data_IF_960286230457
#
_entry.id   IF_960286230457
#
_cell.length_a   1.000
_cell.length_b   1.000
_cell.length_c   1.000
_cell.angle_alpha   90.00
_cell.angle_beta   90.00
_cell.angle_gamma   90.00
#
_symmetry.space_group_name_H-M   'P 1'
#
loop_
_entity.id
_entity.type
_entity.pdbx_description
1 polymer ?
#
# COMPACT_ATOMS: atom_id res chain seq x y z
N UNK A 1 2.86 -8.52 15.45
CA UNK A 1 2.91 -8.52 14.14
C UNK A 1 4.10 -7.35 13.79
N UNK A 2 4.52 -7.75 12.73
CA UNK A 2 6.08 -6.87 12.31
C UNK A 2 6.11 -6.41 10.98
N UNK A 3 6.88 -5.61 11.15
CA UNK A 3 7.40 -4.80 9.38
C UNK A 3 8.29 -5.98 8.86
N UNK A 4 8.31 -5.51 7.22
CA UNK A 4 9.10 -6.48 6.71
C UNK A 4 10.70 -5.85 7.19
N UNK A 5 10.85 -4.70 7.41
CA UNK A 5 12.20 -4.56 8.02
C UNK A 5 12.46 -5.25 9.26
N UNK A 6 11.42 -5.90 10.22
CA UNK A 6 11.60 -6.51 11.55
C UNK A 6 11.08 -5.66 12.84
N UNK A 7 10.78 -4.32 12.63
CA UNK A 7 10.31 -3.46 13.17
C UNK A 7 8.96 -3.91 13.85
N UNK A 8 8.44 -3.13 15.15
CA UNK A 8 7.53 -3.93 15.91
C UNK A 8 6.21 -2.94 14.96
N UNK A 9 4.93 -3.52 14.41
CA UNK A 9 3.81 -2.63 14.26
C UNK A 9 3.15 -2.35 15.69
N UNK A 10 2.61 -1.06 15.67
CA UNK A 10 1.96 -0.63 16.63
C UNK A 10 0.92 0.77 16.34
N UNK A 11 0.28 0.94 17.09
CA UNK A 11 -1.01 1.46 17.25
C UNK A 11 -0.70 3.21 16.45
N UNK A 12 0.76 3.56 17.15
CA UNK A 12 1.41 5.07 16.39
C UNK A 12 1.49 5.01 15.34
N UNK A 13 1.47 4.09 14.02
CA UNK A 13 1.64 3.66 12.95
C UNK A 13 0.65 3.94 12.04
N UNK A 14 -0.53 3.25 12.91
CA UNK A 14 -1.92 3.35 12.50
C UNK A 14 -2.18 5.06 12.22
N UNK A 15 -2.06 5.38 13.42
CA UNK A 15 -2.67 7.20 13.70
C UNK A 15 -1.84 7.72 12.85
N UNK A 16 -0.63 7.34 12.55
CA UNK A 16 0.22 8.46 11.70
C UNK A 16 -0.41 8.14 10.00
N UNK A 17 -0.28 7.29 9.24
CA UNK A 17 -0.56 6.86 8.27
C UNK A 17 -2.31 7.24 8.14
N UNK A 18 -3.49 7.43 8.83
CA UNK A 18 -4.58 8.58 8.79
C UNK A 18 -4.13 9.36 8.69
N UNK A 19 -3.29 10.13 9.58
CA UNK A 19 -3.46 11.89 9.70
C UNK A 19 -2.69 12.41 8.39
N UNK A 20 -1.54 11.52 8.08
CA UNK A 20 -0.69 11.36 7.05
C UNK A 20 -1.64 11.41 5.57
N UNK A 21 -2.24 10.29 5.50
CA UNK A 21 -3.20 10.43 4.58
C UNK A 21 -4.42 11.26 4.21
N UNK A 22 -5.08 11.71 5.56
CA UNK A 22 -5.92 13.10 5.73
C UNK A 22 -5.16 14.31 4.64
N UNK A 23 -3.74 14.52 5.11
CA UNK A 23 -2.93 15.83 4.57
C UNK A 23 -2.52 15.96 3.14
N UNK A 24 -2.14 14.69 2.94
CA UNK A 24 -1.81 14.52 1.57
C UNK A 24 -2.03 13.81 0.56
N UNK A 25 -2.52 12.55 0.93
CA UNK A 25 -3.52 11.78 0.11
C UNK A 25 -4.64 12.71 -0.86
N UNK A 26 -4.82 12.88 -2.33
CA UNK A 26 -6.13 13.33 -2.84
C UNK A 26 -7.77 12.88 -2.41
N UNK A 27 -7.30 11.29 -2.52
CA UNK A 27 -8.38 10.78 -1.52
C UNK A 27 -8.27 10.35 -0.19
N UNK A 28 -7.81 10.49 0.24
CA UNK A 28 -7.81 10.69 1.91
C UNK A 28 -8.19 12.16 2.69
N UNK A 29 -8.18 12.88 1.76
CA UNK A 29 -8.68 14.30 2.43
C UNK A 29 -10.23 14.16 2.10
N UNK A 30 -10.79 13.57 1.38
CA UNK A 30 -12.40 13.42 1.09
C UNK A 30 -12.45 12.31 1.78
N UNK A 31 -12.05 10.83 2.23
CA UNK A 31 -12.24 9.71 3.01
C UNK A 31 -11.86 10.12 4.52
N UNK A 32 -11.17 11.14 5.15
CA UNK A 32 -10.80 10.93 6.31
C UNK A 32 -11.18 12.52 6.63
N UNK A 33 -11.90 13.08 5.72
CA UNK A 33 -12.49 14.57 6.02
C UNK A 33 -13.09 14.80 7.67
N UNK A 34 -13.58 13.48 8.22
CA UNK A 34 -14.61 13.72 9.09
C UNK A 34 -13.87 13.45 10.54
N UNK A 35 -12.78 12.53 10.54
CA UNK A 35 -11.90 12.08 11.38
C UNK A 35 -11.27 13.99 12.02
N UNK A 36 -11.40 13.99 12.94
CA UNK A 36 -10.98 14.99 14.10
C UNK A 36 -9.79 14.84 15.13
N UNK A 37 -9.43 13.38 15.07
CA UNK A 37 -8.51 12.58 16.31
C UNK A 37 -8.56 11.47 15.56
N UNK A 38 -7.66 10.60 16.07
CA UNK A 38 -6.79 9.65 16.59
C UNK A 38 -5.67 9.36 17.70
N UNK A 39 -6.17 8.83 18.53
CA UNK A 39 -5.51 8.50 19.45
C UNK A 39 -5.17 6.97 19.91
N UNK A 40 -4.11 7.03 20.29
CA UNK A 40 -3.49 5.36 20.53
C UNK A 40 -2.94 5.22 22.36
N UNK A 41 -4.17 5.07 23.11
CA UNK A 41 -4.38 5.16 24.44
C UNK A 41 -3.39 3.58 24.73
N UNK A 42 -3.21 2.59 23.91
CA UNK A 42 -2.15 1.53 24.17
C UNK A 42 -1.33 1.30 22.87
N UNK A 43 -0.62 0.17 22.70
CA UNK A 43 0.16 -0.25 21.51
C UNK A 43 -0.46 -0.76 20.72
N UNK A 44 -2.19 -1.45 20.66
CA UNK A 44 -2.96 -2.02 20.17
C UNK A 44 -3.88 -1.63 19.74
N UNK A 45 -4.11 -0.38 20.41
CA UNK A 45 -5.88 0.24 20.55
C UNK A 45 -5.81 1.15 19.90
N UNK A 46 -6.53 1.68 18.94
CA UNK A 46 -6.57 2.88 18.13
C UNK A 46 -8.24 3.41 18.04
N UNK A 47 -8.56 4.60 18.51
CA UNK A 47 -9.37 5.59 18.82
C UNK A 47 -9.99 6.29 17.96
N UNK A 48 -10.84 6.04 16.96
CA UNK A 48 -10.60 7.26 15.79
C UNK A 48 -11.79 8.20 16.27
N UNK A 49 -11.61 9.45 16.53
CA UNK A 49 -12.86 10.53 16.81
C UNK A 49 -13.41 11.07 15.39
N UNK A 50 -14.65 11.06 15.03
CA UNK A 50 -15.07 11.39 14.35
C UNK A 50 -16.52 12.48 14.47
N UNK A 51 -16.11 13.60 13.74
CA UNK A 51 -17.16 14.64 13.81
C UNK A 51 -18.45 14.31 13.26
N UNK A 52 -18.66 13.70 12.70
CA UNK A 52 -19.74 13.29 11.66
C UNK A 52 -19.83 11.74 11.57
N UNK A 53 -20.99 10.68 11.65
CA UNK A 53 -21.04 9.47 11.03
C UNK A 53 -20.74 9.36 10.23
N UNK A 54 -19.69 8.28 9.80
CA UNK A 54 -19.02 7.92 8.53
C UNK A 54 -19.15 6.56 8.19
N UNK A 55 -19.77 6.07 7.86
CA UNK A 55 -20.05 4.34 7.25
C UNK A 55 -18.99 3.91 6.29
N UNK A 56 -18.94 4.62 5.68
CA UNK A 56 -18.26 4.32 4.82
C UNK A 56 -16.43 4.00 5.41
N UNK A 57 -16.13 4.63 6.54
CA UNK A 57 -14.88 4.41 6.70
C UNK A 57 -14.25 3.55 6.89
N UNK A 58 -14.64 2.33 7.09
CA UNK A 58 -14.56 1.10 7.46
C UNK A 58 -14.04 0.27 6.20
N UNK A 59 -15.16 0.15 5.17
CA UNK A 59 -14.08 -0.03 4.45
C UNK A 59 -13.49 0.77 3.44
N UNK A 60 -12.78 2.07 3.98
CA UNK A 60 -11.69 2.42 3.32
C UNK A 60 -10.64 2.26 3.81
N UNK A 61 -10.75 2.24 5.08
CA UNK A 61 -9.52 1.46 5.97
C UNK A 61 -9.22 0.26 5.41
N UNK A 62 -9.87 -0.57 4.61
CA UNK A 62 -10.05 -1.90 3.86
C UNK A 62 -9.50 -1.72 2.52
N UNK A 63 -9.64 -0.71 1.66
CA UNK A 63 -8.96 -0.10 0.45
C UNK A 63 -7.56 -0.28 0.33
N UNK A 64 -6.54 -0.31 -0.72
CA UNK A 64 -5.82 -0.39 -1.78
C UNK A 64 -4.81 1.11 -1.26
N UNK A 65 -5.95 2.24 -1.06
CA UNK A 65 -5.97 3.59 -0.80
C UNK A 65 -5.68 3.87 0.36
N UNK A 66 -5.76 3.48 1.39
CA UNK A 66 -5.63 3.76 2.75
C UNK A 66 -4.32 2.70 3.70
N UNK A 67 -3.28 2.62 2.33
CA UNK A 67 -2.39 1.65 3.24
C UNK A 67 -1.93 1.88 4.93
N UNK A 68 -1.43 1.51 5.67
CA UNK A 68 -0.65 1.56 6.57
C UNK A 68 0.63 1.79 6.42
N UNK A 69 1.16 2.62 6.99
CA UNK A 69 2.76 3.45 6.15
C UNK A 69 3.79 3.46 7.47
N UNK A 70 4.98 2.91 7.72
CA UNK A 70 5.77 2.87 8.79
C UNK A 70 5.58 4.13 9.54
N UNK A 71 5.31 4.86 10.59
CA UNK A 71 5.61 5.75 11.01
C UNK A 71 7.52 6.30 11.21
N UNK A 72 8.45 5.38 12.06
CA UNK A 72 9.88 5.20 11.74
C UNK A 72 10.31 5.48 10.54
N UNK A 73 9.95 5.49 9.32
CA UNK A 73 10.41 5.73 7.50
C UNK A 73 10.15 6.62 7.62
N UNK A 74 8.62 7.61 7.42
CA UNK A 74 7.71 8.18 6.94
C UNK A 74 8.06 9.81 7.65
N UNK A 75 8.32 9.11 8.92
CA UNK A 75 8.00 10.79 10.10
C UNK A 75 9.50 11.85 10.39
N UNK A 76 9.13 13.01 9.44
CA UNK A 76 10.49 13.80 9.39
C UNK A 76 10.99 14.21 7.52
N UNK A 77 10.33 13.08 6.86
CA UNK A 77 10.45 13.34 5.77
C UNK A 77 9.58 13.78 4.70
N UNK A 78 9.56 14.15 3.54
CA UNK A 78 8.46 14.59 2.57
C UNK A 78 8.03 13.22 1.86
N UNK A 79 6.56 12.80 2.58
CA UNK A 79 6.17 11.77 2.49
C UNK A 79 5.91 11.44 1.03
N UNK A 80 5.79 12.73 -0.15
CA UNK A 80 5.10 12.67 -1.09
C UNK A 80 6.32 11.71 -2.40
N UNK A 81 8.03 12.56 -2.24
CA UNK A 81 9.09 11.99 -2.60
C UNK A 81 9.90 11.21 -2.05
N UNK A 82 9.22 10.39 -0.46
CA UNK A 82 9.96 9.63 0.07
C UNK A 82 10.60 8.76 -0.86
N UNK A 83 11.45 7.64 -0.50
CA UNK A 83 12.34 6.89 -1.29
C UNK A 83 11.67 5.48 -1.15
N UNK A 84 10.77 4.92 -0.06
CA UNK A 84 10.13 3.97 0.37
C UNK A 84 9.02 4.10 -0.62
N UNK A 85 7.98 4.83 -1.34
CA UNK A 85 7.34 4.74 -2.35
C UNK A 85 7.63 4.18 -3.46
N UNK A 86 8.43 3.64 -3.89
CA UNK A 86 9.13 3.22 -5.09
C UNK A 86 9.43 1.47 -4.32
N UNK A 87 10.16 1.59 -3.05
CA UNK A 87 10.50 0.11 -2.61
C UNK A 87 9.82 0.33 -1.09
N UNK A 88 8.35 -0.34 -1.00
CA UNK A 88 7.50 0.14 0.03
C UNK A 88 7.77 -1.10 0.88
N UNK A 89 7.64 -1.00 2.71
CA UNK A 89 7.73 -1.77 4.01
C UNK A 89 6.11 -1.55 4.01
N UNK A 90 5.71 -3.35 4.09
CA UNK A 90 4.57 -3.17 4.35
C UNK A 90 4.39 -4.44 5.45
N UNK A 91 3.44 -4.59 6.00
CA UNK A 91 3.43 -6.08 7.19
C UNK A 91 1.97 -6.77 6.09
N UNK A 92 2.16 -6.82 5.34
CA UNK A 92 1.67 -8.14 4.05
C UNK A 92 2.44 -9.39 4.03
N UNK A 93 1.56 -9.93 2.88
CA UNK A 93 2.09 -11.24 2.77
C UNK A 93 3.55 -11.35 2.34
N UNK A 94 3.42 -10.45 1.17
CA UNK A 94 4.83 -10.24 0.13
C UNK A 94 5.85 -9.44 0.73
N UNK A 95 6.96 -9.43 0.42
CA UNK A 95 8.25 -8.30 0.89
C UNK A 95 8.63 -8.05 -0.46
N UNK A 96 8.38 -6.69 -0.88
CA UNK A 96 9.56 -6.10 -2.06
C UNK A 96 10.84 -6.38 -1.97
N UNK A 97 11.23 -7.02 -2.85
CA UNK A 97 12.55 -7.25 -3.67
C UNK A 97 13.16 -6.56 -4.41
N UNK A 98 12.14 -6.27 -5.67
CA UNK A 98 13.17 -5.46 -6.65
C UNK A 98 12.16 -5.10 -7.49
N UNK A 99 12.29 -3.43 -8.40
CA UNK A 99 11.72 -3.32 -9.07
C UNK A 99 12.71 -2.77 -10.51
N UNK A 100 12.52 -3.40 -11.47
CA UNK A 100 12.97 -3.36 -12.82
C UNK A 100 12.25 -2.30 -13.85
N UNK A 101 12.12 -1.18 -14.02
CA UNK A 101 11.47 -0.36 -14.46
C UNK A 101 10.99 -0.83 -16.37
N UNK A 102 9.89 -1.18 -16.70
CA UNK A 102 9.78 -1.58 -18.00
C UNK A 102 9.66 -2.83 -18.71
N UNK A 103 10.14 -3.93 -17.37
CA UNK A 103 10.30 -5.66 -17.22
C UNK A 103 9.59 -5.88 -15.75
N UNK A 104 9.81 -6.10 -14.84
CA UNK A 104 9.39 -6.39 -13.70
C UNK A 104 9.29 -6.11 -12.29
N UNK A 105 7.98 -6.32 -11.36
CA UNK A 105 8.23 -6.29 -10.05
C UNK A 105 8.45 -7.56 -9.55
N UNK A 106 9.57 -7.83 -8.55
CA UNK A 106 9.78 -9.26 -7.39
C UNK A 106 9.32 -8.93 -5.95
N UNK A 107 8.23 -9.53 -5.49
CA UNK A 107 7.74 -9.58 -4.73
C UNK A 107 7.83 -11.16 -3.85
N UNK A 108 9.19 -11.61 -2.31
CA UNK A 108 8.93 -12.76 -2.09
C UNK A 108 7.57 -13.29 -0.91
N UNK A 109 7.79 -14.26 -0.40
CA UNK A 109 6.86 -14.21 0.78
C UNK A 109 7.59 -13.92 1.98
N UNK A 110 6.54 -13.26 2.85
CA UNK A 110 6.96 -12.65 4.07
C UNK A 110 6.88 -14.26 5.26
N UNK A 111 7.99 -14.47 5.54
CA UNK A 111 8.43 -15.57 6.34
C UNK A 111 7.62 -15.71 8.06
N UNK A 112 7.38 -14.46 8.07
CA UNK A 112 6.98 -13.56 9.08
C UNK A 112 5.70 -12.87 9.78
N UNK A 113 4.98 -13.44 8.28
CA UNK A 113 3.88 -13.24 8.35
C UNK A 113 2.74 -13.81 9.52
N UNK A 114 1.57 -12.88 9.60
CA UNK A 114 0.88 -13.23 11.03
C UNK A 114 -0.42 -13.75 10.42
N UNK A 115 -0.91 -14.32 9.48
CA UNK A 115 -1.92 -15.07 8.97
C UNK A 115 -1.36 -16.73 8.59
N UNK A 116 -0.75 -17.40 9.26
CA UNK A 116 -0.20 -18.60 8.82
C UNK A 116 -1.21 -19.71 9.14
N UNK A 117 -0.97 -20.49 7.93
CA UNK A 117 -0.04 -20.94 7.29
C UNK A 117 0.37 -19.72 5.41
N UNK A 118 -0.59 -18.64 5.43
CA UNK A 118 -0.36 -18.14 4.30
C UNK A 118 1.13 -17.35 4.25
N UNK A 119 1.21 -16.73 3.49
CA UNK A 119 0.96 -16.83 1.84
C UNK A 119 1.77 -18.46 1.28
N UNK A 120 1.16 -18.92 0.90
CA UNK A 120 1.35 -21.13 -0.25
C UNK A 120 2.20 -20.54 -1.18
N UNK A 121 2.95 -19.30 -1.51
CA UNK A 121 3.51 -19.17 -2.32
C UNK A 121 4.77 -18.60 -2.53
N UNK A 122 5.39 -18.61 -2.74
CA UNK A 122 6.84 -18.10 -2.04
C UNK A 122 7.31 -17.16 -3.28
N UNK A 123 7.06 -16.68 -4.23
CA UNK A 123 7.16 -15.68 -4.97
C UNK A 123 6.40 -15.30 -6.09
N UNK A 124 5.90 -13.92 -6.14
CA UNK A 124 5.17 -13.03 -7.20
C UNK A 124 6.17 -12.35 -7.92
N UNK A 125 6.17 -12.89 -9.20
CA UNK A 125 6.87 -11.71 -10.46
C UNK A 125 5.58 -11.17 -11.56
N UNK A 126 5.41 -9.79 -11.30
CA UNK A 126 4.56 -9.07 -11.66
C UNK A 126 5.23 -8.77 -13.34
N UNK A 127 5.19 -9.04 -14.42
CA UNK A 127 5.55 -8.50 -15.63
C UNK A 127 4.90 -7.49 -16.25
N UNK A 128 5.49 -6.32 -16.72
CA UNK A 128 5.01 -5.41 -17.56
C UNK A 128 5.49 -5.62 -18.87
N UNK A 129 3.93 -6.07 -19.43
CA UNK A 129 3.68 -6.59 -21.04
C UNK A 129 3.64 -5.40 -21.75
N UNK A 130 4.27 -4.54 -22.68
CA UNK A 130 4.00 -3.74 -23.68
C UNK A 130 2.80 -4.04 -24.31
N UNK A 131 1.59 -3.68 -24.60
CA UNK A 131 0.71 -4.23 -25.71
C UNK A 131 1.28 -4.71 -26.96
N UNK A 132 0.62 -6.14 -27.21
CA UNK A 132 1.13 -6.97 -28.38
C UNK A 132 1.06 -5.67 -29.82
N UNK A 133 2.20 -5.22 -30.22
CA UNK A 133 1.82 -5.27 -31.26
C UNK A 133 1.75 -5.93 -32.33
N UNK A 134 0.36 -6.91 -32.53
CA UNK A 134 -0.03 -7.87 -33.19
C UNK A 134 -2.10 -8.09 -33.54
N UNK A 135 -2.10 -6.83 -34.11
CA UNK A 135 -3.37 -6.90 -34.93
C UNK A 135 -2.43 -6.74 -36.09
N UNK A 136 -2.15 -7.89 -36.69
CA UNK A 136 -1.82 -8.24 -38.08
C UNK A 136 -3.06 -7.63 -39.11
N UNK A 137 -2.70 -6.15 -39.55
CA UNK A 137 -3.43 -5.90 -40.96
C UNK A 137 -2.92 -6.49 -42.21
N UNK A 138 -3.26 -7.49 -42.47
CA UNK A 138 -2.65 -8.08 -43.79
C UNK A 138 -3.21 -7.33 -44.81
N UNK A 139 -1.87 -6.63 -45.46
CA UNK A 139 -2.37 -5.94 -46.45
C UNK A 139 -2.99 -6.56 -47.63
N UNK A 140 -4.30 -6.26 -47.85
CA UNK A 140 -5.16 -7.15 -49.10
C UNK A 140 -4.52 -6.60 -50.37
N UNK A 141 -3.19 -7.46 -50.78
CA UNK A 141 -3.35 -7.10 -52.20
C UNK A 141 -4.32 -7.75 -53.42
N UNK A 142 -5.05 -6.86 -53.63
CA UNK A 142 -5.91 -6.38 -54.67
C UNK A 142 -4.97 -6.51 -56.16
N UNK A 143 -5.39 -8.18 -56.40
CA UNK A 143 -4.27 -8.18 -58.03
C UNK A 143 -5.40 -7.61 -58.59
N UNK A 144 -5.33 -6.79 -59.55
CA UNK A 144 -5.50 -6.22 -61.17
C UNK A 144 -6.60 -7.32 -61.76
#
# INVERSE_FOLDING_TARGET
>A
MKWHDGTSFTSDDVAYSILTLKQAHPRGRSTFANVTDVKTPDRYTVVIDLSKPAPFLLTALSGSESPIVPKHLYQGTDVVSNPHNSAPIGTGPFVFKEFVRGDHILLERNPDYWDKPKPYVDRIIVRFLPPCAGSSRRPSTSTR
#
